data_IF_543991381352
#
_entry.id   IF_543991381352
#
_cell.length_a   1.000
_cell.length_b   1.000
_cell.length_c   1.000
_cell.angle_alpha   90.00
_cell.angle_beta   90.00
_cell.angle_gamma   90.00
#
_symmetry.space_group_name_H-M   'P 1'
#
loop_
_entity.id
_entity.type
_entity.pdbx_description
1 polymer ?
#
# COMPACT_ATOMS: atom_id res chain seq x y z
N UNK A 1 15.18 18.21 -11.65
CA UNK A 1 15.09 18.04 -10.15
C UNK A 1 13.68 17.54 -9.60
N UNK A 2 13.49 16.81 -9.42
CA UNK A 2 12.13 16.37 -8.90
C UNK A 2 11.62 14.79 -8.00
N UNK A 3 12.21 14.87 -6.84
CA UNK A 3 12.23 13.89 -5.66
C UNK A 3 10.70 13.60 -6.20
N UNK A 4 10.22 12.47 -6.55
CA UNK A 4 8.97 12.15 -6.51
C UNK A 4 8.81 10.71 -4.94
N UNK A 5 7.77 11.08 -3.89
CA UNK A 5 7.85 10.40 -2.70
C UNK A 5 6.36 9.73 -3.39
N UNK A 6 6.02 8.37 -3.56
CA UNK A 6 5.02 8.23 -3.44
C UNK A 6 3.81 8.40 -2.36
N UNK A 7 4.38 7.71 -1.32
CA UNK A 7 3.78 8.03 0.15
C UNK A 7 3.19 9.24 0.24
N UNK A 8 4.19 10.32 0.18
CA UNK A 8 3.66 11.71 0.61
C UNK A 8 3.00 11.76 -0.05
N UNK A 9 2.79 11.91 -1.08
CA UNK A 9 1.76 12.35 -2.33
C UNK A 9 0.39 11.20 -2.43
N UNK A 10 0.49 10.36 -1.78
CA UNK A 10 -0.98 9.51 -1.62
C UNK A 10 -1.82 10.08 -0.19
N UNK A 11 -0.65 10.29 0.79
CA UNK A 11 -1.18 11.38 1.91
C UNK A 11 -1.88 12.53 1.76
N UNK A 12 -0.89 13.25 0.88
CA UNK A 12 -1.19 14.70 0.24
C UNK A 12 -2.77 14.92 -0.74
N UNK A 13 -3.00 13.91 -1.81
CA UNK A 13 -4.46 13.66 -2.51
C UNK A 13 -5.30 13.17 -1.90
N UNK A 14 -4.48 12.25 -0.66
CA UNK A 14 -6.11 11.86 0.49
C UNK A 14 -6.79 13.37 1.25
N UNK A 15 -5.78 13.72 1.88
CA UNK A 15 -6.01 15.17 2.55
C UNK A 15 -6.52 15.55 1.82
N UNK A 16 -6.36 15.79 0.56
CA UNK A 16 -7.21 17.16 -0.11
C UNK A 16 -8.97 16.43 -0.26
N UNK A 17 -8.45 14.85 -0.75
CA UNK A 17 -9.90 14.45 -1.21
C UNK A 17 -11.38 14.22 0.15
N UNK A 18 -10.46 13.91 1.23
CA UNK A 18 -11.10 14.29 2.61
C UNK A 18 -11.72 15.41 2.93
N UNK A 19 -10.56 16.35 2.93
CA UNK A 19 -10.70 17.94 2.86
C UNK A 19 -11.56 18.45 2.25
N UNK A 20 -11.83 17.96 1.07
CA UNK A 20 -12.44 19.24 -0.17
C UNK A 20 -14.08 18.78 -0.41
N UNK A 21 -13.86 17.21 -0.64
CA UNK A 21 -14.98 16.55 -1.03
C UNK A 21 -15.90 16.13 -0.09
N UNK A 22 -15.58 15.71 1.11
CA UNK A 22 -15.78 15.38 2.23
C UNK A 22 -17.00 13.91 2.18
N UNK A 23 -17.12 13.16 3.25
CA UNK A 23 -16.98 11.67 3.08
C UNK A 23 -18.83 11.17 2.78
N UNK A 24 -19.42 12.49 3.06
CA UNK A 24 -21.21 12.42 2.36
C UNK A 24 -20.95 12.25 0.92
N UNK A 25 -20.38 12.98 0.11
CA UNK A 25 -19.74 13.35 -1.40
C UNK A 25 -19.41 11.83 -2.38
N UNK A 26 -18.30 11.55 -1.45
CA UNK A 26 -17.67 9.98 -1.78
C UNK A 26 -17.78 9.17 -1.14
N UNK A 27 -19.09 8.89 -0.09
CA UNK A 27 -19.45 7.44 0.32
C UNK A 27 -21.43 7.64 0.43
N UNK A 28 -21.68 8.91 0.40
CA UNK A 28 -23.54 8.53 0.41
C UNK A 28 -23.97 8.18 -0.72
N UNK A 29 -25.27 8.07 -0.71
CA UNK A 29 -26.38 7.50 -1.67
C UNK A 29 -25.91 7.64 -3.39
N UNK A 30 -24.84 8.94 -3.53
CA UNK A 30 -24.80 9.05 -5.10
C UNK A 30 -23.32 9.17 -5.19
N UNK A 31 -22.58 9.00 -3.97
CA UNK A 31 -21.00 8.60 -4.26
C UNK A 31 -20.72 7.53 -4.79
N UNK A 32 -19.32 7.63 -5.61
CA UNK A 32 -18.73 6.74 -5.97
C UNK A 32 -18.15 5.94 -5.36
N UNK A 33 -18.05 5.66 -4.38
CA UNK A 33 -17.47 4.91 -3.75
C UNK A 33 -18.38 3.92 -2.58
N UNK A 34 -19.72 4.86 -2.33
CA UNK A 34 -20.76 4.13 -1.29
C UNK A 34 -20.43 2.73 -1.40
N UNK A 35 -20.09 1.63 -2.31
CA UNK A 35 -20.05 0.35 -1.96
C UNK A 35 -18.81 -0.09 -1.42
N UNK A 36 -18.07 1.19 -1.01
CA UNK A 36 -16.95 0.30 -0.03
C UNK A 36 -17.26 0.23 1.09
N UNK A 37 -18.66 0.85 1.75
CA UNK A 37 -18.80 0.50 3.09
C UNK A 37 -19.45 -0.51 3.27
N UNK A 38 -20.03 -1.43 1.51
CA UNK A 38 -20.23 -3.14 2.79
C UNK A 38 -18.62 -3.65 2.79
N UNK A 39 -17.63 -2.94 2.95
CA UNK A 39 -16.21 -3.59 3.97
C UNK A 39 -16.74 -3.27 5.17
N UNK A 40 -17.61 -2.93 5.80
CA UNK A 40 -17.87 -3.22 7.02
C UNK A 40 -18.46 -4.23 7.48
N UNK A 41 -19.69 -4.43 7.12
CA UNK A 41 -20.09 -5.72 7.23
C UNK A 41 -19.26 -7.41 6.77
N UNK A 42 -18.89 -6.92 5.87
CA UNK A 42 -18.13 -7.98 5.15
C UNK A 42 -16.84 -8.15 6.15
N UNK A 43 -16.16 -7.11 6.80
CA UNK A 43 -15.19 -7.31 7.66
C UNK A 43 -15.41 -8.16 9.00
N UNK A 44 -16.59 -8.04 9.32
CA UNK A 44 -17.39 -8.45 10.52
C UNK A 44 -17.32 -9.81 10.45
N UNK A 45 -17.87 -10.46 8.77
CA UNK A 45 -18.18 -11.89 8.29
C UNK A 45 -17.12 -12.38 8.28
N UNK A 46 -15.96 -12.05 8.24
CA UNK A 46 -14.58 -12.20 8.10
C UNK A 46 -14.00 -12.80 8.93
N UNK A 47 -14.06 -11.53 10.49
CA UNK A 47 -13.56 -12.28 11.98
C UNK A 47 -14.46 -13.27 12.30
N UNK A 48 -15.68 -13.08 11.91
CA UNK A 48 -16.82 -13.93 12.42
C UNK A 48 -16.68 -15.64 12.02
N UNK A 49 -16.47 -15.88 11.04
CA UNK A 49 -16.03 -16.90 9.86
C UNK A 49 -14.86 -17.50 10.56
N UNK A 50 -13.61 -16.84 10.66
CA UNK A 50 -11.85 -17.32 10.87
C UNK A 50 -12.37 -17.65 12.21
N UNK A 51 -12.99 -16.93 13.34
CA UNK A 51 -13.52 -17.42 14.70
C UNK A 51 -13.98 -18.87 14.93
N UNK A 52 -14.90 -18.74 13.72
CA UNK A 52 -15.84 -20.47 14.00
C UNK A 52 -15.19 -21.22 13.25
N UNK A 53 -14.16 -20.99 12.05
CA UNK A 53 -13.37 -21.97 11.40
C UNK A 53 -11.77 -22.30 12.67
N UNK A 54 -11.61 -21.72 13.44
CA UNK A 54 -10.41 -21.67 14.71
C UNK A 54 -11.56 -22.60 16.04
N UNK A 55 -12.56 -22.49 16.09
CA UNK A 55 -13.74 -23.38 16.83
C UNK A 55 -14.04 -24.90 16.93
N UNK A 56 -14.43 -24.73 15.23
CA UNK A 56 -14.34 -26.25 14.60
C UNK A 56 -12.53 -26.97 14.62
N UNK A 57 -11.86 -26.16 14.38
CA UNK A 57 -10.70 -27.08 14.46
C UNK A 57 -9.85 -26.75 15.02
N UNK A 58 -9.71 -26.73 16.41
CA UNK A 58 -8.81 -26.27 17.26
C UNK A 58 -7.57 -26.98 17.52
N UNK A 59 -7.17 -27.89 16.40
CA UNK A 59 -6.00 -28.80 16.23
C UNK A 59 -5.03 -27.90 15.30
N UNK A 60 -5.70 -27.31 14.63
CA UNK A 60 -5.04 -26.94 12.83
C UNK A 60 -3.86 -25.37 13.56
N UNK A 61 -2.59 -26.03 13.20
CA UNK A 61 -1.47 -25.31 13.47
C UNK A 61 -1.45 -23.82 12.58
N UNK A 62 -2.16 -24.22 11.53
CA UNK A 62 -2.23 -23.12 10.90
C UNK A 62 -3.22 -21.77 10.73
N UNK A 63 -4.38 -22.43 11.32
CA UNK A 63 -5.49 -21.53 11.16
C UNK A 63 -5.22 -20.55 12.68
N UNK A 64 -4.33 -21.40 13.50
CA UNK A 64 -3.81 -20.46 14.54
C UNK A 64 -2.90 -19.41 14.28
N UNK A 65 -1.74 -19.81 13.50
CA UNK A 65 -1.13 -18.14 12.85
C UNK A 65 -2.02 -17.33 11.73
N UNK A 66 -2.88 -17.28 11.87
CA UNK A 66 -3.69 -16.21 10.64
C UNK A 66 -4.25 -14.90 11.66
N UNK A 67 -3.82 -14.20 11.31
CA UNK A 67 -4.55 -12.87 11.98
C UNK A 67 -4.85 -12.04 10.57
N UNK A 68 -6.21 -12.44 10.82
CA UNK A 68 -7.25 -11.71 9.47
C UNK A 68 -6.91 -10.06 9.40
N UNK A 69 -7.01 -9.41 10.50
CA UNK A 69 -6.49 -8.16 10.69
C UNK A 69 -4.65 -7.52 10.03
N UNK A 70 -4.30 -8.00 10.57
CA UNK A 70 -3.12 -8.44 9.82
C UNK A 70 -3.02 -8.90 8.45
N UNK A 71 -3.75 -8.86 7.78
CA UNK A 71 -3.72 -9.66 6.93
C UNK A 71 -4.89 -8.23 5.84
N UNK A 72 -5.39 -8.31 5.69
CA UNK A 72 -6.59 -6.93 5.36
C UNK A 72 -5.55 -5.85 5.42
N UNK A 73 -4.95 -5.56 6.57
CA UNK A 73 -3.82 -4.40 6.81
C UNK A 73 -2.63 -4.83 5.99
N UNK A 74 -1.93 -5.95 6.06
CA UNK A 74 -0.75 -6.37 5.06
C UNK A 74 -1.42 -5.92 2.98
N UNK A 75 -2.33 -6.40 3.19
CA UNK A 75 -3.00 -5.84 1.61
C UNK A 75 -3.02 -4.39 1.34
N UNK A 76 -3.03 -3.51 2.07
CA UNK A 76 -3.16 -2.14 2.09
C UNK A 76 -2.29 -1.15 1.49
N UNK A 77 -1.19 -1.51 1.86
CA UNK A 77 0.42 -1.46 1.47
C UNK A 77 1.08 -1.95 0.32
N UNK A 78 -0.42 -2.59 -0.81
CA UNK A 78 0.34 -2.38 -2.70
C UNK A 78 -1.10 -1.95 -3.00
N UNK A 79 -1.82 -0.86 -2.22
CA UNK A 79 -2.34 0.40 -3.22
C UNK A 79 -0.82 1.12 -3.55
N UNK A 80 -0.44 1.78 -2.65
CA UNK A 80 0.77 2.86 -3.16
C UNK A 80 2.07 2.21 -3.83
N UNK A 81 2.47 0.81 -3.73
CA UNK A 81 3.13 0.25 -3.99
C UNK A 81 2.75 -1.08 -4.55
N UNK A 82 3.56 -1.23 -6.37
CA UNK A 82 3.65 -2.37 -7.02
C UNK A 82 3.73 -3.45 -6.44
N UNK A 83 3.32 -4.73 -6.67
CA UNK A 83 3.75 -6.02 -5.90
C UNK A 83 5.35 -6.57 -6.17
N UNK A 84 6.03 -5.85 -7.17
CA UNK A 84 7.32 -5.62 -6.82
C UNK A 84 8.45 -5.44 -6.52
N UNK A 85 7.83 -4.13 -5.73
CA UNK A 85 8.41 -3.53 -4.45
C UNK A 85 7.90 -4.06 -3.24
N UNK A 86 7.12 -5.05 -2.89
CA UNK A 86 6.89 -5.32 -1.93
C UNK A 86 7.18 -6.98 -1.72
N UNK A 87 7.55 -7.67 -2.63
CA UNK A 87 7.87 -9.13 -3.15
C UNK A 87 9.30 -9.36 -2.57
N UNK A 88 10.34 -8.80 -3.10
CA UNK A 88 11.58 -8.77 -2.35
C UNK A 88 11.65 -8.90 -1.04
N UNK A 89 11.16 -8.02 0.05
CA UNK A 89 10.95 -8.29 1.70
C UNK A 89 10.05 -9.53 2.08
N UNK A 90 9.87 -10.25 1.24
CA UNK A 90 8.98 -11.88 1.47
C UNK A 90 10.16 -12.95 1.97
N UNK A 91 11.20 -13.09 1.42
CA UNK A 91 11.97 -14.23 1.09
C UNK A 91 13.32 -13.78 2.10
N UNK A 92 13.31 -12.61 2.17
CA UNK A 92 14.42 -11.62 3.56
C UNK A 92 14.00 -12.42 4.60
N UNK A 93 11.96 -11.99 4.64
CA UNK A 93 11.42 -12.32 5.91
C UNK A 93 11.40 -13.38 6.34
N UNK A 94 11.08 -14.34 5.62
CA UNK A 94 11.01 -15.91 5.61
C UNK A 94 12.30 -16.35 5.93
N UNK A 95 13.45 -16.09 5.65
CA UNK A 95 14.72 -16.43 5.38
C UNK A 95 14.67 -16.23 7.25
N UNK A 96 14.85 -15.14 7.77
CA UNK A 96 14.98 -14.39 9.03
C UNK A 96 14.16 -14.97 10.13
N UNK A 97 12.79 -15.33 10.11
CA UNK A 97 11.60 -15.65 11.07
C UNK A 97 11.25 -17.24 10.79
N UNK A 98 11.75 -17.68 9.55
CA UNK A 98 11.49 -18.99 9.91
C UNK A 98 12.40 -19.93 9.78
N UNK A 99 13.54 -19.54 8.76
CA UNK A 99 15.12 -20.21 9.13
C UNK A 99 15.69 -20.42 10.46
N UNK A 100 16.15 -18.80 10.04
CA UNK A 100 17.08 -18.42 11.52
C UNK A 100 16.73 -18.43 12.70
N UNK A 101 15.20 -17.88 13.00
CA UNK A 101 14.62 -18.14 14.51
C UNK A 101 14.32 -18.90 14.71
N UNK A 102 14.40 -19.98 14.10
CA UNK A 102 13.86 -21.39 14.77
C UNK A 102 15.28 -22.16 14.69
N UNK A 103 16.38 -21.78 14.21
CA UNK A 103 17.48 -22.57 14.73
C UNK A 103 18.83 -21.94 15.60
N UNK A 104 18.48 -20.77 15.49
CA UNK A 104 19.51 -19.75 16.48
C UNK A 104 18.68 -18.41 16.95
N UNK A 105 18.16 -19.04 18.00
CA UNK A 105 17.18 -18.22 18.82
C UNK A 105 17.64 -16.91 19.40
N UNK A 106 18.63 -17.53 19.83
CA UNK A 106 19.48 -16.03 20.85
C UNK A 106 20.56 -15.34 19.83
N UNK A 107 20.90 -15.46 18.86
CA UNK A 107 21.53 -14.77 17.64
C UNK A 107 20.75 -14.01 17.49
N UNK A 108 19.29 -14.29 16.38
CA UNK A 108 18.16 -13.91 16.26
C UNK A 108 17.74 -12.49 16.60
N UNK A 109 17.26 -13.04 18.69
CA UNK A 109 16.49 -12.24 19.01
C UNK A 109 17.94 -10.34 19.74
N UNK A 110 19.25 -10.91 19.48
CA UNK A 110 20.17 -9.57 19.49
C UNK A 110 20.37 -8.82 18.54
N UNK A 111 20.48 -9.87 17.02
CA UNK A 111 20.68 -9.04 16.20
C UNK A 111 19.72 -8.81 14.85
N UNK A 112 18.62 -9.49 15.05
CA UNK A 112 17.74 -8.85 14.07
C UNK A 112 16.99 -7.37 13.91
N UNK A 113 16.74 -6.75 15.10
CA UNK A 113 16.92 -5.12 15.07
C UNK A 113 17.72 -4.53 14.79
N UNK A 114 18.69 -4.68 15.61
CA UNK A 114 20.32 -3.82 14.46
C UNK A 114 20.21 -4.56 12.99
N UNK A 115 20.53 -5.33 12.40
CA UNK A 115 19.81 -5.43 11.25
C UNK A 115 19.09 -4.98 10.31
N UNK A 116 17.58 -4.66 10.89
CA UNK A 116 16.72 -3.97 10.09
C UNK A 116 17.21 -2.31 10.12
N UNK A 117 17.29 -2.01 11.54
CA UNK A 117 17.98 -0.97 11.27
C UNK A 117 19.35 -0.03 10.31
N UNK A 118 20.31 -1.35 10.32
CA UNK A 118 21.17 -0.66 9.31
C UNK A 118 20.67 -0.91 7.95
N UNK A 119 20.07 -1.72 7.54
CA UNK A 119 19.58 -1.23 6.17
C UNK A 119 18.41 -0.69 6.08
N UNK A 120 17.76 0.06 6.56
CA UNK A 120 17.58 0.90 6.73
C UNK A 120 18.41 2.88 6.53
N UNK A 121 19.34 2.67 7.49
CA UNK A 121 20.01 3.65 7.11
C UNK A 121 21.15 3.39 6.09
N UNK A 122 21.11 2.22 5.31
CA UNK A 122 21.91 1.86 3.92
C UNK A 122 21.33 2.40 2.85
N UNK A 123 19.73 2.31 3.11
CA UNK A 123 18.83 2.83 2.08
C UNK A 123 19.12 4.67 2.46
N UNK A 124 18.84 4.80 3.06
CA UNK A 124 19.31 6.53 3.36
C UNK A 124 20.70 7.21 2.58
N UNK A 125 21.79 6.07 3.17
CA UNK A 125 23.06 6.60 2.53
C UNK A 125 23.18 6.11 0.99
N UNK A 126 22.66 5.26 0.53
CA UNK A 126 22.51 4.96 -0.99
C UNK A 126 21.84 6.18 -1.79
N UNK A 127 20.99 6.61 -0.78
CA UNK A 127 20.30 7.83 -2.01
C UNK A 127 20.76 8.96 -1.99
N UNK A 128 21.86 9.26 -0.78
CA UNK A 128 22.46 10.65 -0.58
C UNK A 128 24.04 10.42 -1.63
N UNK A 129 24.45 9.21 -1.72
CA UNK A 129 25.21 8.50 -2.78
C UNK A 129 25.18 9.10 -4.50
N UNK A 130 23.81 8.16 -4.11
CA UNK A 130 22.83 7.97 -5.76
C UNK A 130 22.79 9.84 -5.77
N UNK A 131 22.23 10.94 -5.31
CA UNK A 131 22.34 12.31 -5.27
C UNK A 131 23.55 12.80 -5.99
N UNK A 132 24.65 13.01 -5.38
CA UNK A 132 25.62 13.56 -5.84
C UNK A 132 26.57 12.94 -7.23
N UNK A 133 26.05 11.42 -7.41
CA UNK A 133 26.84 10.81 -8.09
C UNK A 133 26.14 11.00 -9.49
N UNK A 134 24.74 10.42 -9.69
CA UNK A 134 24.27 10.21 -10.96
C UNK A 134 23.14 11.63 -11.11
N UNK A 135 22.31 12.21 -10.12
CA UNK A 135 21.16 13.09 -9.73
C UNK A 135 22.20 14.48 -10.40
N UNK A 136 22.72 14.83 -9.78
CA UNK A 136 23.77 16.07 -9.72
C UNK A 136 24.19 16.03 -10.91
N UNK A 137 25.00 15.24 -11.72
CA UNK A 137 25.42 14.99 -13.01
C UNK A 137 24.30 15.03 -14.33
N UNK A 138 23.04 15.02 -13.77
CA UNK A 138 22.22 14.91 -14.68
C UNK A 138 22.20 13.79 -15.50
N UNK A 139 22.79 12.63 -15.22
CA UNK A 139 22.74 10.92 -15.42
C UNK A 139 21.33 10.41 -15.41
N UNK A 140 20.80 10.04 -16.63
CA UNK A 140 19.55 8.90 -16.45
C UNK A 140 20.46 7.82 -16.48
N UNK A 141 20.10 6.84 -15.67
CA UNK A 141 20.90 6.00 -15.75
C UNK A 141 18.85 4.83 -15.55
N UNK A 142 19.02 4.62 -17.01
CA UNK A 142 17.55 3.62 -17.38
C UNK A 142 18.06 2.02 -16.79
N UNK A 143 17.18 1.18 -16.02
CA UNK A 143 17.51 0.44 -15.63
C UNK A 143 16.47 -0.85 -14.83
N UNK A 144 15.83 -2.26 -14.88
CA UNK A 144 14.82 -2.59 -14.28
C UNK A 144 14.10 -1.98 -13.22
N UNK A 145 14.86 -1.35 -12.18
CA UNK A 145 14.29 -0.95 -10.99
C UNK A 145 14.04 0.02 -10.83
N UNK A 146 14.22 1.20 -12.19
CA UNK A 146 13.76 2.50 -12.45
C UNK A 146 12.30 2.05 -13.18
N UNK A 147 12.27 1.44 -13.78
CA UNK A 147 11.50 1.05 -15.01
C UNK A 147 10.47 0.34 -14.58
N UNK A 148 10.64 -0.64 -13.69
CA UNK A 148 9.87 -1.32 -13.49
C UNK A 148 8.26 -1.13 -12.64
N UNK A 149 8.32 -0.72 -11.59
CA UNK A 149 7.33 0.25 -10.32
C UNK A 149 6.35 0.99 -11.85
N UNK A 150 6.62 2.01 -12.63
CA UNK A 150 5.73 2.46 -13.56
C UNK A 150 5.58 1.43 -14.91
N UNK A 151 5.49 0.18 -14.77
CA UNK A 151 4.72 -0.50 -15.55
C UNK A 151 3.32 -0.95 -15.05
N UNK A 152 2.28 -0.90 -16.20
CA UNK A 152 1.11 -1.55 -15.82
C UNK A 152 0.17 -0.43 -15.09
N UNK A 153 -0.82 -0.71 -14.49
CA UNK A 153 -1.66 0.46 -13.85
C UNK A 153 -1.13 1.73 -12.98
N UNK A 154 0.05 1.27 -12.56
CA UNK A 154 0.74 2.43 -11.41
C UNK A 154 1.71 3.26 -12.17
N UNK A 155 1.68 3.07 -13.43
CA UNK A 155 2.65 4.28 -13.90
C UNK A 155 1.37 4.90 -14.99
N UNK A 156 0.42 4.13 -15.68
CA UNK A 156 -0.55 4.52 -16.48
C UNK A 156 -1.92 4.08 -16.00
N UNK A 157 -2.85 4.79 -15.29
CA UNK A 157 -4.33 4.70 -14.77
C UNK A 157 -5.14 3.75 -15.70
N UNK A 158 -5.23 2.27 -14.90
CA UNK A 158 -6.12 1.43 -15.61
C UNK A 158 -7.45 1.98 -14.64
N UNK A 159 -8.51 2.86 -15.49
CA UNK A 159 -9.60 3.74 -15.45
C UNK A 159 -10.32 1.93 -15.43
N UNK A 160 -11.36 2.06 -14.34
CA UNK A 160 -12.50 1.13 -14.47
C UNK A 160 -13.49 1.56 -15.18
N UNK A 161 -14.14 2.83 -15.00
CA UNK A 161 -14.62 4.11 -15.42
C UNK A 161 -13.82 4.91 -16.73
N UNK A 162 -14.51 5.23 -18.01
CA UNK A 162 -14.35 6.45 -18.85
C UNK A 162 -15.42 7.14 -18.95
N UNK A 163 -15.51 8.02 -18.75
CA UNK A 163 -16.39 9.05 -19.12
C UNK A 163 -17.38 9.24 -20.70
N UNK A 164 -17.78 9.64 -21.15
CA UNK A 164 -18.70 9.59 -22.44
C UNK A 164 -18.52 10.86 -22.31
N UNK A 165 -18.80 11.65 -23.75
CA UNK A 165 -18.59 12.92 -24.10
C UNK A 165 -19.81 13.47 -22.91
N UNK A 166 -19.29 14.65 -22.41
CA UNK A 166 -20.43 15.86 -21.64
C UNK A 166 -20.43 14.84 -20.11
N UNK A 167 -20.67 13.68 -19.85
CA UNK A 167 -20.32 13.07 -18.19
C UNK A 167 -19.92 13.90 -17.55
N UNK A 168 -19.68 13.50 -16.18
CA UNK A 168 -18.98 14.13 -15.03
C UNK A 168 -18.86 12.93 -14.28
N UNK A 169 -17.49 12.95 -13.61
CA UNK A 169 -17.05 12.04 -12.79
C UNK A 169 -18.22 12.12 -11.16
N UNK A 170 -18.33 13.16 -11.14
CA UNK A 170 -19.29 13.78 -10.08
C UNK A 170 -20.83 14.70 -10.25
N UNK A 171 -21.98 14.38 -10.82
CA UNK A 171 -23.01 14.35 -11.31
C UNK A 171 -23.49 15.17 -10.84
N UNK A 172 -22.97 15.48 -8.94
CA UNK A 172 -23.18 16.99 -8.57
C UNK A 172 -22.53 18.34 -8.72
N UNK A 173 -21.58 18.20 -9.45
CA UNK A 173 -19.79 18.86 -8.90
C UNK A 173 -20.46 20.25 -10.43
N UNK A 174 -21.37 21.43 -10.72
CA UNK A 174 -21.48 22.03 -11.25
C UNK A 174 -20.19 23.43 -11.20
N UNK A 175 -18.94 23.08 -12.17
CA UNK A 175 -17.63 23.75 -12.38
C UNK A 175 -18.09 25.30 -13.23
N UNK A 176 -19.67 25.58 -13.17
CA UNK A 176 -19.86 26.85 -13.68
C UNK A 176 -20.74 27.52 -12.08
N UNK A 177 -20.84 27.14 -10.83
CA UNK A 177 -21.28 27.61 -10.02
C UNK A 177 -20.16 27.93 -8.51
N UNK A 178 -19.91 28.89 -8.32
CA UNK A 178 -18.99 29.13 -7.31
C UNK A 178 -19.55 29.58 -6.17
N UNK A 179 -19.81 29.00 -5.00
CA UNK A 179 -19.49 27.81 -4.52
C UNK A 179 -19.84 26.76 -5.02
N UNK A 180 -18.86 25.24 -5.21
CA UNK A 180 -19.48 24.46 -5.79
C UNK A 180 -20.38 23.77 -4.45
N UNK A 181 -21.67 23.16 -5.33
CA UNK A 181 -22.53 23.12 -4.06
C UNK A 181 -22.42 21.73 -3.50
#
# INVERSE_FOLDING_TARGET
>A
MRFFCPGPNTFYASSVLWGTIGPIKVFGKHGQYKWLLLGFPAGILLVVAVWALRKTWPDSRALRQVHVVALLAGSLHWAPYSFSYAWPAVPIAWLSWIRIRSRYLAFWSRYNFVLSASLSAGVAMSAIVMLFSVQWAGIRVDWWGNTQPFRGCEGKPCLLKVLGPGERFYPWWDGKKVPAP
#
